data_IF_328258067366
#
_entry.id   IF_328258067366
#
_cell.length_a   1.000
_cell.length_b   1.000
_cell.length_c   1.000
_cell.angle_alpha   90.00
_cell.angle_beta   90.00
_cell.angle_gamma   90.00
#
_symmetry.space_group_name_H-M   'P 1'
#
loop_
_entity.id
_entity.type
_entity.pdbx_description
1 polymer ?
#
# COMPACT_ATOMS: atom_id res chain seq x y z
N UNK A 1 -4.40 42.18 -10.27
CA UNK A 1 -4.27 41.54 -9.69
C UNK A 1 -5.18 41.54 -8.60
N UNK A 2 -5.73 40.36 -8.50
CA UNK A 2 -7.39 39.99 -7.93
C UNK A 2 -6.39 39.68 -6.55
N UNK A 3 -6.94 40.46 -5.44
CA UNK A 3 -6.48 39.86 -4.00
C UNK A 3 -7.42 38.86 -3.55
N UNK A 4 -6.46 38.33 -3.04
CA UNK A 4 -7.57 37.01 -2.29
C UNK A 4 -8.04 36.83 -1.37
N UNK A 5 -9.76 36.89 -1.36
CA UNK A 5 -10.81 37.03 -0.04
C UNK A 5 -11.29 35.07 0.95
N UNK A 6 -11.54 35.54 1.96
CA UNK A 6 -11.60 34.62 2.89
C UNK A 6 -12.54 33.90 2.20
N UNK A 7 -13.29 34.08 1.00
CA UNK A 7 -14.51 33.65 0.02
C UNK A 7 -13.70 32.67 -0.98
N UNK A 8 -13.08 32.94 -1.77
CA UNK A 8 -12.02 32.13 -2.61
C UNK A 8 -11.20 30.99 -2.27
N UNK A 9 -10.32 31.25 -0.92
CA UNK A 9 -10.20 30.59 -0.36
C UNK A 9 -10.42 28.86 0.40
N UNK A 10 -12.09 29.45 0.92
CA UNK A 10 -13.12 28.72 0.75
C UNK A 10 -13.79 27.48 0.02
N UNK A 11 -13.71 28.28 -1.34
CA UNK A 11 -14.02 27.75 -3.03
C UNK A 11 -12.63 26.64 -2.69
N UNK A 12 -11.12 27.39 -2.78
CA UNK A 12 -10.32 25.95 -2.99
C UNK A 12 -10.36 25.25 -2.24
N UNK A 13 -10.29 25.21 -1.19
CA UNK A 13 -11.06 24.13 -0.01
C UNK A 13 -11.25 23.26 -0.26
N UNK A 14 -12.73 23.76 -0.63
CA UNK A 14 -13.79 22.86 -1.00
C UNK A 14 -13.92 22.13 -2.35
N UNK A 15 -13.55 23.20 -3.60
CA UNK A 15 -13.24 22.12 -4.88
C UNK A 15 -12.26 21.71 -4.96
N UNK A 16 -10.75 21.57 -4.35
CA UNK A 16 -9.58 21.26 -4.76
C UNK A 16 -8.89 19.99 -3.22
N UNK A 17 -8.90 20.60 -1.93
CA UNK A 17 -8.20 20.35 -1.04
C UNK A 17 -9.16 19.10 -0.39
N UNK A 18 -10.79 19.30 -0.60
CA UNK A 18 -11.65 18.38 0.33
C UNK A 18 -11.97 17.62 -0.48
N UNK A 19 -11.67 17.41 -2.38
CA UNK A 19 -12.14 16.57 -3.01
C UNK A 19 -10.95 15.90 -3.70
N UNK A 20 -9.35 15.98 -3.50
CA UNK A 20 -8.45 15.43 -3.43
C UNK A 20 -8.31 14.26 -2.07
N UNK A 21 -8.32 14.55 -1.10
CA UNK A 21 -8.75 14.41 0.29
C UNK A 21 -9.28 13.15 0.07
N UNK A 22 -10.89 13.45 -0.14
CA UNK A 22 -11.87 12.14 -0.64
C UNK A 22 -11.38 11.29 -1.58
N UNK A 23 -11.14 11.69 -2.74
CA UNK A 23 -10.39 10.82 -4.01
C UNK A 23 -9.08 9.74 -2.83
N UNK A 24 -7.75 10.46 -2.40
CA UNK A 24 -7.03 9.66 -1.68
C UNK A 24 -7.66 8.52 -0.51
N UNK A 25 -8.79 8.96 0.32
CA UNK A 25 -9.35 8.30 1.25
C UNK A 25 -9.99 6.82 0.66
N UNK A 26 -10.79 7.33 -0.68
CA UNK A 26 -11.18 5.87 -1.31
C UNK A 26 -10.03 4.89 -1.56
N UNK A 27 -9.39 5.44 -2.34
CA UNK A 27 -8.34 4.71 -3.44
C UNK A 27 -7.31 3.90 -2.11
N UNK A 28 -7.02 4.54 -0.76
CA UNK A 28 -6.37 3.77 0.20
C UNK A 28 -7.63 2.92 0.73
N UNK A 29 -8.43 3.53 1.14
CA UNK A 29 -9.47 2.21 1.73
C UNK A 29 -9.94 1.06 0.36
N UNK A 30 -9.86 0.98 -0.53
CA UNK A 30 -10.22 0.23 -1.78
C UNK A 30 -8.69 -0.55 -1.73
N UNK A 31 -7.91 -0.33 -1.89
CA UNK A 31 -6.42 -1.12 -1.90
C UNK A 31 -6.31 -1.77 -0.46
N UNK A 32 -6.33 -1.13 0.40
CA UNK A 32 -6.29 -1.75 2.15
C UNK A 32 -7.66 -3.12 1.96
N UNK A 33 -8.82 -2.82 1.65
CA UNK A 33 -9.88 -3.92 1.34
C UNK A 33 -9.50 -5.08 0.50
N UNK A 34 -8.84 -4.52 -0.52
CA UNK A 34 -8.42 -5.65 -1.13
C UNK A 34 -7.06 -6.82 -1.07
N UNK A 35 -6.42 -5.59 -0.49
CA UNK A 35 -5.15 -6.56 0.40
C UNK A 35 -5.51 -7.28 1.30
N UNK A 36 -6.49 -7.20 2.29
CA UNK A 36 -6.96 -7.57 3.36
C UNK A 36 -7.95 -8.97 3.09
N UNK A 37 -9.07 -8.92 1.61
CA UNK A 37 -9.61 -9.80 1.09
C UNK A 37 -8.51 -11.14 0.74
N UNK A 38 -7.54 -10.74 0.52
CA UNK A 38 -6.24 -11.80 -0.48
C UNK A 38 -6.25 -12.15 1.23
N UNK A 39 -5.79 -11.57 1.99
CA UNK A 39 -5.19 -12.46 3.41
C UNK A 39 -6.15 -13.25 3.70
N UNK A 40 -7.25 -12.90 3.86
CA UNK A 40 -8.40 -13.66 4.31
C UNK A 40 -8.43 -15.21 3.53
N UNK A 41 -8.02 -14.75 2.37
CA UNK A 41 -8.80 -16.04 1.25
C UNK A 41 -7.30 -16.74 1.48
N UNK A 42 -6.17 -16.46 1.51
CA UNK A 42 -5.17 -17.14 1.90
C UNK A 42 -5.11 -18.01 3.47
N UNK A 43 -5.91 -17.62 4.43
CA UNK A 43 -5.80 -18.20 5.14
C UNK A 43 -6.72 -19.22 5.46
N UNK A 44 -8.00 -19.13 4.96
CA UNK A 44 -8.82 -20.02 4.29
C UNK A 44 -8.47 -21.59 3.49
N UNK A 45 -7.60 -20.55 2.36
CA UNK A 45 -7.27 -22.21 2.01
C UNK A 45 -6.09 -22.79 2.42
N UNK A 46 -5.41 -22.56 3.25
CA UNK A 46 -4.58 -22.81 4.03
C UNK A 46 -4.99 -23.70 5.32
N UNK A 47 -6.09 -23.50 5.62
CA UNK A 47 -6.99 -23.81 6.74
C UNK A 47 -7.46 -24.91 6.21
N UNK A 48 -8.09 -24.69 5.02
CA UNK A 48 -8.94 -26.23 4.08
C UNK A 48 -7.64 -27.09 3.93
N UNK A 49 -7.03 -26.56 3.21
CA UNK A 49 -5.29 -27.51 3.34
C UNK A 49 -5.02 -28.49 4.37
N UNK A 50 -5.02 -27.81 5.69
CA UNK A 50 -4.81 -28.03 6.70
C UNK A 50 -5.98 -29.49 6.99
N UNK A 51 -7.05 -28.64 7.33
CA UNK A 51 -8.14 -30.27 7.47
C UNK A 51 -8.11 -31.54 6.48
N UNK A 52 -7.50 -31.18 5.50
CA UNK A 52 -7.77 -32.38 4.78
C UNK A 52 -6.40 -33.02 4.98
N UNK A 53 -5.00 -32.46 5.33
CA UNK A 53 -4.35 -33.56 5.75
C UNK A 53 -4.32 -33.95 7.38
N UNK A 54 -5.45 -33.52 8.22
CA UNK A 54 -5.68 -33.73 9.14
C UNK A 54 -6.76 -35.36 8.96
N UNK A 55 -7.85 -35.34 7.89
CA UNK A 55 -8.76 -36.11 7.37
C UNK A 55 -8.05 -36.90 7.36
N UNK A 56 -6.94 -37.05 6.22
CA UNK A 56 -6.04 -37.87 5.44
C UNK A 56 -5.56 -38.78 6.91
N UNK A 57 -4.79 -38.33 7.96
CA UNK A 57 -4.25 -38.92 8.77
C UNK A 57 -5.23 -39.94 9.66
N UNK A 58 -6.67 -39.32 9.85
CA UNK A 58 -7.50 -39.74 10.84
C UNK A 58 -8.07 -41.00 10.19
N UNK A 59 -8.79 -40.59 8.87
CA UNK A 59 -9.96 -41.48 7.79
C UNK A 59 -8.74 -42.27 6.65
N UNK A 60 -7.63 -41.86 6.40
CA UNK A 60 -6.72 -42.56 5.85
C UNK A 60 -7.41 -43.83 5.35
N UNK A 61 -7.21 -44.94 6.04
CA UNK A 61 -7.49 -46.26 5.66
C UNK A 61 -9.27 -46.72 4.99
N UNK A 62 -10.12 -45.49 5.43
CA UNK A 62 -11.45 -45.64 4.99
C UNK A 62 -11.31 -44.79 3.40
N UNK A 63 -10.48 -43.78 3.48
CA UNK A 63 -10.28 -43.19 2.07
C UNK A 63 -9.85 -43.96 1.30
N UNK A 64 -8.88 -45.38 1.47
CA UNK A 64 -8.11 -46.05 0.72
C UNK A 64 -8.79 -47.08 0.06
N UNK A 65 -10.92 -47.16 0.60
CA UNK A 65 -11.41 -48.00 -0.01
C UNK A 65 -12.64 -47.76 -1.10
N UNK A 66 -12.48 -46.04 -0.98
CA UNK A 66 -13.14 -45.75 -1.96
C UNK A 66 -12.38 -45.88 -3.57
N UNK A 67 -12.83 -46.15 -4.67
CA UNK A 67 -12.51 -46.10 -5.89
C UNK A 67 -12.79 -44.64 -6.63
N UNK A 68 -11.77 -44.24 -6.86
CA UNK A 68 -12.54 -42.14 -7.43
C UNK A 68 -12.30 -42.52 -9.05
N UNK A 69 -11.64 -43.47 -9.64
CA UNK A 69 -11.63 -43.84 -10.80
C UNK A 69 -10.75 -45.69 -11.23
N UNK A 70 -11.07 -46.33 -12.31
CA UNK A 70 -10.23 -47.74 -12.65
C UNK A 70 -9.25 -47.80 -11.91
N UNK A 71 -8.04 -46.58 -12.14
CA UNK A 71 -6.62 -46.65 -11.44
C UNK A 71 -6.59 -45.59 -10.37
N UNK A 72 -7.30 -44.83 -9.48
CA UNK A 72 -6.98 -43.72 -8.78
C UNK A 72 -7.62 -44.06 -7.46
N UNK A 73 -6.76 -44.09 -6.68
CA UNK A 73 -7.46 -44.12 -4.90
C UNK A 73 -7.62 -42.40 -4.83
N UNK A 74 -8.65 -42.34 -4.01
CA UNK A 74 -9.26 -41.30 -3.56
C UNK A 74 -8.24 -40.81 -2.73
N UNK A 75 -7.38 -41.33 -1.74
CA UNK A 75 -6.12 -41.20 -1.17
C UNK A 75 -4.95 -40.06 -2.11
N UNK A 76 -4.96 -41.13 -3.13
CA UNK A 76 -4.22 -40.48 -4.00
C UNK A 76 -3.88 -38.98 -4.78
N UNK A 77 -5.03 -38.93 -5.45
CA UNK A 77 -6.14 -37.46 -5.39
C UNK A 77 -6.07 -36.61 -4.51
N UNK A 78 -5.91 -36.90 -3.41
CA UNK A 78 -6.47 -36.34 -1.91
C UNK A 78 -5.05 -35.36 -1.76
N UNK A 79 -4.00 -36.59 -1.92
CA UNK A 79 -2.02 -36.17 -1.21
C UNK A 79 -2.04 -35.36 -2.28
N UNK A 80 -2.21 -35.38 -3.40
CA UNK A 80 -1.68 -34.67 -5.17
C UNK A 80 -2.21 -33.02 -4.82
N UNK A 81 -3.73 -33.12 -4.36
CA UNK A 81 -4.37 -31.73 -4.23
C UNK A 81 -3.74 -31.00 -2.65
N UNK A 82 -3.70 -31.38 -2.05
CA UNK A 82 -3.02 -31.30 -0.69
C UNK A 82 -1.66 -30.55 -1.15
N UNK A 83 -0.52 -31.54 -1.89
CA UNK A 83 0.61 -30.37 -2.34
C UNK A 83 0.75 -29.61 -3.13
N UNK A 84 -0.60 -29.63 -3.99
CA UNK A 84 -0.78 -28.31 -5.16
C UNK A 84 -1.16 -27.04 -5.05
N UNK A 85 -2.25 -27.41 -3.68
CA UNK A 85 -2.82 -26.09 -3.63
C UNK A 85 -1.51 -24.82 -2.89
N UNK A 86 -1.27 -25.44 -1.51
CA UNK A 86 0.00 -24.48 -1.43
C UNK A 86 1.08 -23.83 -2.24
N UNK A 87 1.27 -24.65 -3.16
CA UNK A 87 2.39 -24.61 -4.08
C UNK A 87 1.55 -22.85 -4.99
N UNK A 88 0.18 -23.40 -5.51
CA UNK A 88 -0.22 -22.34 -6.21
C UNK A 88 -1.08 -21.26 -5.64
N UNK A 89 -0.79 -21.03 -4.15
CA UNK A 89 -1.07 -20.58 -3.30
C UNK A 89 -0.15 -19.23 -3.24
N UNK A 90 0.74 -20.13 -3.14
CA UNK A 90 2.93 -19.58 -3.29
C UNK A 90 3.07 -18.53 -4.02
N UNK A 91 2.71 -19.38 -5.48
CA UNK A 91 2.99 -18.54 -6.48
C UNK A 91 2.02 -17.24 -6.69
N UNK A 92 0.70 -17.36 -6.57
CA UNK A 92 -0.15 -16.59 -6.66
C UNK A 92 0.27 -15.31 -5.68
N UNK A 93 0.76 -15.71 -4.46
CA UNK A 93 1.17 -14.27 -3.47
C UNK A 93 2.51 -13.35 -4.04
N UNK A 94 3.03 -14.47 -4.70
CA UNK A 94 4.67 -13.87 -5.19
C UNK A 94 4.06 -12.78 -6.39
N UNK A 95 3.10 -13.42 -6.71
CA UNK A 95 2.53 -12.73 -8.09
C UNK A 95 1.47 -10.85 -7.62
N UNK A 96 1.01 -11.23 -6.43
CA UNK A 96 0.03 -10.23 -5.62
C UNK A 96 1.10 -9.56 -5.00
N UNK A 97 2.33 -9.70 -4.32
CA UNK A 97 3.09 -8.89 -3.24
C UNK A 97 4.34 -8.03 -4.29
N UNK A 98 3.01 -7.62 -5.58
CA UNK A 98 4.08 -6.26 -6.03
C UNK A 98 4.42 -5.51 -5.10
N UNK A 99 5.66 -5.13 -4.77
CA UNK A 99 6.20 -3.78 -4.29
C UNK A 99 5.69 -2.84 -4.68
N UNK A 100 5.23 -2.42 -6.08
CA UNK A 100 4.62 -1.31 -6.64
C UNK A 100 3.08 -1.17 -5.88
N UNK A 101 2.69 -1.97 -5.80
CA UNK A 101 1.06 -2.13 -5.07
C UNK A 101 1.55 -1.57 -3.61
N UNK A 102 2.39 -1.59 -2.90
CA UNK A 102 2.78 -1.38 -1.15
C UNK A 102 2.73 0.13 -1.64
N UNK A 103 4.00 0.13 -2.24
CA UNK A 103 4.53 1.82 -2.28
C UNK A 103 3.26 2.99 -2.91
N UNK A 104 2.13 2.14 -3.61
CA UNK A 104 1.33 3.13 -3.65
C UNK A 104 0.30 3.52 -2.90
N UNK A 105 0.29 2.11 -2.01
CA UNK A 105 -0.82 2.17 -0.98
C UNK A 105 0.47 3.44 -0.15
N UNK A 106 1.34 3.59 0.25
CA UNK A 106 2.16 4.37 1.32
C UNK A 106 2.11 5.69 0.61
N UNK A 107 1.93 6.23 -0.62
CA UNK A 107 2.06 7.14 -1.61
C UNK A 107 0.63 7.85 -1.09
N UNK A 108 -0.49 7.41 -1.37
CA UNK A 108 -1.90 7.83 -0.99
C UNK A 108 -2.14 7.96 0.18
N UNK A 109 -1.48 7.13 1.12
CA UNK A 109 -1.55 7.61 2.53
C UNK A 109 -1.16 8.78 2.96
N UNK A 110 0.54 8.92 2.44
CA UNK A 110 1.48 9.80 2.99
C UNK A 110 0.58 11.50 2.13
N UNK A 111 0.09 11.14 1.05
CA UNK A 111 -0.44 12.85 0.54
C UNK A 111 -1.94 12.64 1.10
N UNK A 112 -2.86 11.69 1.46
CA UNK A 112 -3.94 12.11 2.25
C UNK A 112 -3.84 12.19 3.42
N UNK A 113 -2.95 12.26 4.46
CA UNK A 113 -2.18 12.94 5.39
C UNK A 113 -1.77 14.04 5.61
N UNK A 114 -1.08 14.86 3.75
CA UNK A 114 -1.03 15.95 4.08
C UNK A 114 -1.93 17.01 3.58
N UNK A 115 -2.61 16.88 2.85
CA UNK A 115 -4.10 17.18 2.45
C UNK A 115 -4.97 17.09 3.95
N UNK A 116 -5.10 16.23 4.75
CA UNK A 116 -5.96 16.19 6.09
C UNK A 116 -5.34 17.66 6.98
N UNK A 117 -3.58 17.71 7.31
CA UNK A 117 -3.33 18.38 7.89
C UNK A 117 -3.32 20.06 7.47
N UNK A 118 -3.55 20.31 6.35
CA UNK A 118 -3.96 21.45 5.26
C UNK A 118 -5.47 22.05 5.79
N UNK A 119 -6.22 20.84 5.50
CA UNK A 119 -7.38 21.30 5.52
C UNK A 119 -8.02 21.48 7.26
N UNK A 120 -7.06 21.30 8.18
CA UNK A 120 -7.33 21.20 9.36
C UNK A 120 -7.08 22.58 9.44
N UNK A 121 -5.91 23.30 9.20
CA UNK A 121 -5.02 24.75 9.44
C UNK A 121 -5.68 25.57 8.75
N UNK A 122 -6.63 25.44 7.37
CA UNK A 122 -8.00 25.80 7.04
C UNK A 122 -8.90 26.46 7.27
N UNK A 123 -9.26 25.10 8.29
CA UNK A 123 -10.66 25.88 9.27
C UNK A 123 -10.25 27.00 10.18
N UNK A 124 -8.90 27.11 10.67
CA UNK A 124 -8.65 27.48 11.53
C UNK A 124 -8.53 29.40 11.40
N UNK A 125 -9.03 30.02 12.00
CA UNK A 125 -9.17 31.69 11.98
C UNK A 125 -8.43 32.14 12.15
N UNK A 126 -7.37 32.18 11.10
CA UNK A 126 -5.62 32.86 10.56
C UNK A 126 -6.18 33.73 9.49
N UNK A 127 -5.26 34.55 9.33
CA UNK A 127 -4.95 36.40 8.52
C UNK A 127 -5.12 35.35 6.91
N UNK A 128 -5.68 35.85 5.90
CA UNK A 128 -5.63 35.21 4.61
C UNK A 128 -4.54 34.97 3.53
N UNK A 129 -3.07 35.73 4.76
CA UNK A 129 -1.74 35.50 3.86
C UNK A 129 -1.18 34.42 4.64
N UNK A 130 -1.51 33.69 5.47
CA UNK A 130 -1.43 32.88 6.25
C UNK A 130 -1.90 31.65 5.51
N UNK A 131 -3.14 31.58 5.47
CA UNK A 131 -3.64 30.54 4.65
C UNK A 131 -3.58 30.46 3.33
N UNK A 132 -2.97 31.46 2.69
CA UNK A 132 -2.97 31.33 1.13
C UNK A 132 -1.17 31.01 1.11
N UNK A 133 -0.32 31.11 1.93
CA UNK A 133 0.93 30.52 1.99
C UNK A 133 0.93 28.85 2.68
N UNK A 134 -0.53 28.27 3.08
CA UNK A 134 -0.50 26.97 3.53
C UNK A 134 -0.89 26.25 2.31
N UNK A 135 -1.83 26.62 1.08
CA UNK A 135 -2.46 26.21 0.38
C UNK A 135 -1.19 26.33 -0.98
N UNK A 136 -0.32 27.27 -0.91
CA UNK A 136 0.82 27.18 -1.84
C UNK A 136 2.28 26.13 -1.52
N UNK A 137 2.25 26.07 -0.27
CA UNK A 137 3.11 24.94 0.41
C UNK A 137 2.26 23.58 0.55
N UNK A 138 1.11 23.59 0.16
CA UNK A 138 0.53 22.47 0.14
C UNK A 138 0.71 21.68 -1.40
N UNK A 139 0.50 22.70 -2.40
CA UNK A 139 0.45 22.43 -3.90
C UNK A 139 2.15 22.44 -4.22
N UNK A 140 3.18 23.21 -3.94
CA UNK A 140 4.00 22.75 -3.74
C UNK A 140 4.68 21.32 -3.34
N UNK A 141 4.74 21.00 -2.31
CA UNK A 141 4.62 19.41 -1.51
C UNK A 141 4.26 18.55 -3.16
N UNK A 142 2.83 18.81 -3.06
CA UNK A 142 2.17 17.78 -3.58
C UNK A 142 2.66 17.26 -4.78
N UNK A 143 2.75 18.13 -5.53
CA UNK A 143 3.96 18.44 -6.84
C UNK A 143 5.16 18.13 -6.98
N UNK A 144 6.11 18.28 -6.21
CA UNK A 144 7.30 18.00 -5.93
C UNK A 144 7.53 16.33 -5.48
N UNK A 145 6.33 15.57 -4.96
CA UNK A 145 6.26 14.26 -4.67
C UNK A 145 5.96 13.11 -5.86
N UNK A 146 5.19 14.02 -6.62
CA UNK A 146 4.26 13.49 -7.93
C UNK A 146 5.16 13.14 -8.59
N UNK A 147 6.31 14.38 -8.80
CA UNK A 147 7.37 14.18 -9.69
C UNK A 147 8.87 13.45 -8.92
N UNK A 148 8.54 13.55 -8.00
CA UNK A 148 9.99 12.43 -6.90
C UNK A 148 9.55 11.06 -7.54
N UNK A 149 8.18 10.86 -7.83
CA UNK A 149 7.68 9.95 -7.79
C UNK A 149 7.81 9.11 -9.40
N UNK A 150 7.92 10.16 -10.25
CA UNK A 150 7.49 9.90 -11.45
C UNK A 150 9.47 9.44 -11.89
N UNK A 151 9.72 9.97 -11.34
CA UNK A 151 11.75 10.04 -11.83
C UNK A 151 11.76 8.63 -10.75
N UNK A 152 11.59 8.42 -9.70
CA UNK A 152 12.37 7.23 -9.53
C UNK A 152 11.50 5.91 -9.68
N UNK A 153 10.10 6.03 -10.39
CA UNK A 153 9.49 4.37 -11.08
C UNK A 153 10.27 4.66 -12.32
N UNK A 154 10.41 5.62 -13.17
CA UNK A 154 11.45 5.85 -14.06
C UNK A 154 12.98 5.46 -14.75
N UNK A 155 13.32 5.29 -13.20
CA UNK A 155 14.76 4.88 -13.07
C UNK A 155 14.82 3.62 -12.84
N UNK A 156 13.57 3.17 -12.11
CA UNK A 156 13.61 1.55 -11.46
C UNK A 156 12.89 0.49 -12.34
N UNK A 157 12.21 1.45 -14.09
CA UNK A 157 12.23 0.79 -14.81
C UNK A 157 12.98 0.57 -15.82
N UNK A 158 13.98 1.74 -16.30
CA UNK A 158 15.08 1.73 -17.02
C UNK A 158 16.31 0.95 -16.49
N UNK A 159 16.50 0.18 -15.09
CA UNK A 159 17.53 -0.70 -14.29
C UNK A 159 16.97 -2.13 -15.09
N UNK A 160 18.30 -2.93 -16.18
CA UNK A 160 18.08 -4.07 -16.28
C UNK A 160 18.06 -4.85 -15.39
N UNK A 161 17.03 -5.79 -15.20
CA UNK A 161 16.39 -6.60 -13.88
C UNK A 161 17.22 -7.21 -13.44
N UNK A 162 17.18 -6.41 -11.87
CA UNK A 162 18.21 -6.97 -11.10
C UNK A 162 17.51 -7.95 -10.25
N UNK A 163 17.42 -9.29 -11.21
CA UNK A 163 17.52 -10.64 -10.72
C UNK A 163 18.75 -10.93 -9.79
N UNK A 164 18.88 -10.60 -8.62
CA UNK A 164 19.45 -11.52 -7.47
C UNK A 164 19.18 -11.21 -6.16
N UNK A 165 18.56 -9.87 -5.98
CA UNK A 165 19.25 -9.51 -4.38
C UNK A 165 17.58 -9.04 -4.05
N UNK A 166 16.43 -9.42 -3.49
CA UNK A 166 15.71 -9.22 -2.50
C UNK A 166 15.28 -8.39 -1.36
N UNK A 167 13.77 -8.19 -1.17
CA UNK A 167 13.68 -7.09 0.01
C UNK A 167 14.27 -6.31 0.44
N UNK A 168 15.72 -5.66 -0.10
CA UNK A 168 16.21 -4.83 0.77
C UNK A 168 16.28 -3.58 0.24
N UNK A 169 15.43 -2.81 -0.77
CA UNK A 169 15.20 -1.62 -1.48
C UNK A 169 13.85 -0.71 -0.92
N UNK A 170 13.22 -1.56 0.23
CA UNK A 170 12.18 -0.33 0.42
C UNK A 170 12.89 -0.38 1.90
N UNK A 171 13.10 -1.02 2.85
CA UNK A 171 13.89 -0.44 4.11
C UNK A 171 14.81 0.53 3.95
N UNK A 172 15.46 -0.02 2.89
CA UNK A 172 16.80 1.44 2.36
C UNK A 172 15.91 2.93 1.88
N UNK A 173 14.83 2.78 1.33
CA UNK A 173 13.76 3.92 1.43
C UNK A 173 13.09 4.61 2.57
N UNK A 174 12.35 3.66 3.54
CA UNK A 174 12.31 4.24 4.50
C UNK A 174 13.34 4.79 5.39
N UNK A 175 14.61 4.15 5.49
CA UNK A 175 15.52 4.90 6.21
C UNK A 175 15.76 6.03 5.79
N UNK A 176 16.40 6.20 4.77
CA UNK A 176 16.75 7.59 3.87
C UNK A 176 15.92 8.79 4.22
N UNK A 177 14.51 8.25 4.12
CA UNK A 177 13.27 9.48 4.05
C UNK A 177 13.29 10.03 5.89
N UNK A 178 13.46 8.91 6.56
CA UNK A 178 13.10 9.54 8.20
C UNK A 178 14.94 9.98 8.34
N UNK A 179 16.05 9.35 8.35
CA UNK A 179 17.23 10.33 7.93
C UNK A 179 17.34 11.49 7.82
N UNK A 180 16.58 11.89 6.26
CA UNK A 180 16.37 13.23 6.17
C UNK A 180 15.88 13.95 7.06
N UNK A 181 14.44 13.69 7.31
CA UNK A 181 13.89 14.51 7.79
C UNK A 181 14.24 14.74 9.48
N UNK A 182 14.93 13.69 10.41
CA UNK A 182 15.52 13.71 11.34
C UNK A 182 16.67 15.26 11.05
N UNK A 183 17.23 15.04 10.24
CA UNK A 183 18.44 16.13 9.64
C UNK A 183 18.02 17.23 9.45
N UNK A 184 17.06 17.19 8.82
CA UNK A 184 16.33 18.73 9.01
C UNK A 184 15.85 19.87 10.18
N UNK A 185 15.29 18.30 10.79
CA UNK A 185 15.02 19.15 12.72
C UNK A 185 16.33 19.47 13.60
N UNK A 186 17.42 18.79 13.09
CA UNK A 186 18.42 19.25 14.08
C UNK A 186 19.08 20.57 13.67
N UNK A 187 19.23 20.74 11.61
CA UNK A 187 19.77 22.03 11.28
C UNK A 187 18.55 23.34 11.54
N UNK A 188 17.83 22.87 11.95
CA UNK A 188 16.34 24.34 12.30
C UNK A 188 16.58 24.71 13.83
N UNK A 189 16.91 23.77 14.88
CA UNK A 189 17.46 23.33 16.30
C UNK A 189 18.97 24.39 16.34
N UNK A 190 19.92 24.03 15.75
CA UNK A 190 21.34 24.81 15.65
C UNK A 190 21.26 26.11 15.04
N UNK A 191 19.98 26.76 14.45
CA UNK A 191 19.69 28.04 13.77
C UNK A 191 19.29 29.07 14.80
N UNK A 192 18.44 28.38 15.51
CA UNK A 192 17.70 29.15 16.56
C UNK A 192 18.10 29.49 17.84
N UNK A 193 19.87 29.44 18.24
CA UNK A 193 20.69 29.40 19.06
C UNK A 193 21.71 30.15 18.96
#
# INVERSE_FOLDING_TARGET
THRPTKETLGLVKKAWIDDQLSYFRRMVQTLTKRTQMLGRVRMLLLGVNFLGLMSLVIFGSWLSSILFSETLDLKTFLVFLLGLLPLWVGIWELYQNKVATRELLWQYRNQAEHFQRAATILEADLPIEELQRVIADLGERSLFETYLWTIHRYHRESEPPAVLFGNTGFAMFQGRVQAGAKNKNKKKQDRSK
#
